data_IF_762449167121
#
_entry.id   IF_762449167121
#
_cell.length_a   1.000
_cell.length_b   1.000
_cell.length_c   1.000
_cell.angle_alpha   90.00
_cell.angle_beta   90.00
_cell.angle_gamma   90.00
#
_symmetry.space_group_name_H-M   'P 1'
#
loop_
_entity.id
_entity.type
_entity.pdbx_description
1 polymer ?
#
# COMPACT_ATOMS: atom_id res chain seq x y z
N UNK A 1 18.48 -13.58 19.01
CA UNK A 1 16.24 -12.52 19.21
C UNK A 1 16.48 -11.90 17.65
N UNK A 2 15.61 -12.83 16.94
CA UNK A 2 15.23 -12.54 15.68
C UNK A 2 14.28 -10.91 16.19
N UNK A 3 15.14 -9.73 15.78
CA UNK A 3 14.52 -8.48 15.22
C UNK A 3 13.65 -8.61 14.25
N UNK A 4 12.40 -8.96 14.67
CA UNK A 4 11.43 -8.61 13.33
C UNK A 4 11.56 -7.40 12.58
N UNK A 5 12.50 -7.35 11.89
CA UNK A 5 12.67 -5.97 11.22
C UNK A 5 11.35 -5.66 10.23
N UNK A 6 10.52 -4.80 10.41
CA UNK A 6 9.47 -4.18 9.87
C UNK A 6 9.48 -4.38 8.24
N UNK A 7 8.74 -5.05 7.73
CA UNK A 7 8.49 -4.68 6.03
C UNK A 7 8.24 -3.38 5.76
N UNK A 8 9.32 -3.17 4.42
CA UNK A 8 9.66 -1.80 4.21
C UNK A 8 8.34 -0.59 4.59
N UNK A 9 7.17 -1.04 3.83
CA UNK A 9 6.07 -0.70 4.14
C UNK A 9 5.55 0.10 5.16
N UNK A 10 5.96 -0.86 6.32
CA UNK A 10 5.24 -0.77 7.65
C UNK A 10 6.61 0.57 8.68
N UNK A 11 7.61 0.63 8.25
CA UNK A 11 8.17 1.39 8.66
C UNK A 11 7.96 2.50 8.36
N UNK A 12 8.02 2.65 7.17
CA UNK A 12 7.14 4.26 6.22
C UNK A 12 5.67 4.37 6.73
N UNK A 13 5.16 3.99 7.30
CA UNK A 13 3.83 4.12 7.87
C UNK A 13 4.48 4.91 8.90
N UNK A 14 4.78 4.05 9.63
CA UNK A 14 5.71 4.37 11.00
C UNK A 14 5.95 5.66 10.49
N UNK A 15 6.83 6.16 10.17
CA UNK A 15 7.76 7.58 9.50
C UNK A 15 6.70 8.32 9.32
N UNK A 16 5.16 8.19 8.90
CA UNK A 16 4.69 9.31 7.92
C UNK A 16 4.12 9.65 9.65
N UNK A 17 2.87 8.46 9.82
CA UNK A 17 2.76 8.92 11.52
C UNK A 17 3.23 9.71 12.24
N UNK A 18 4.53 9.71 12.56
CA UNK A 18 5.22 10.39 13.12
C UNK A 18 5.41 12.07 12.52
N UNK A 19 5.07 12.31 11.48
CA UNK A 19 5.28 13.34 10.67
C UNK A 19 6.54 13.53 10.16
N UNK A 20 7.81 12.57 10.36
CA UNK A 20 9.43 12.84 10.08
C UNK A 20 9.48 12.43 8.44
N UNK A 21 8.66 12.23 7.66
CA UNK A 21 8.12 12.39 6.66
C UNK A 21 6.93 12.98 5.95
N UNK A 22 6.55 13.26 4.87
CA UNK A 22 5.04 14.24 4.72
C UNK A 22 4.93 13.81 3.02
N UNK A 23 4.26 12.47 2.86
CA UNK A 23 3.92 12.25 1.56
C UNK A 23 3.45 13.50 1.02
N UNK A 24 3.61 13.43 -0.24
CA UNK A 24 2.95 14.69 -1.21
C UNK A 24 3.08 13.94 -2.76
N UNK A 25 2.37 12.68 -2.88
CA UNK A 25 2.23 12.20 -4.00
C UNK A 25 1.45 13.45 -5.10
N UNK A 26 1.68 13.52 -6.18
CA UNK A 26 1.02 14.03 -7.52
C UNK A 26 0.17 12.96 -7.39
N UNK A 27 -1.36 13.69 -7.52
CA UNK A 27 -2.58 12.84 -8.25
C UNK A 27 -1.93 11.90 -8.67
N UNK A 28 -2.63 10.84 -9.06
CA UNK A 28 -2.19 9.47 -10.58
C UNK A 28 -2.93 10.50 -11.89
N UNK A 29 -2.62 10.34 -12.50
CA UNK A 29 -3.45 10.91 -13.86
C UNK A 29 -4.56 9.33 -13.48
N UNK A 30 -5.52 9.96 -14.16
CA UNK A 30 -6.87 9.58 -14.10
C UNK A 30 -6.89 7.83 -14.52
N UNK A 31 -6.84 8.00 -15.66
CA UNK A 31 -6.73 7.17 -16.36
C UNK A 31 -5.61 5.82 -15.57
N UNK A 32 -4.32 6.07 -15.78
CA UNK A 32 -3.10 5.22 -14.60
C UNK A 32 -4.15 5.03 -12.86
N UNK A 33 -4.58 5.62 -12.99
CA UNK A 33 -5.53 5.37 -11.14
C UNK A 33 -6.61 4.37 -11.74
N UNK A 34 -7.73 4.59 -12.64
CA UNK A 34 -8.00 3.29 -13.17
C UNK A 34 -7.59 2.13 -13.73
N UNK A 35 -6.75 2.36 -14.10
CA UNK A 35 -6.10 0.73 -14.50
C UNK A 35 -5.08 0.01 -13.59
N UNK A 36 -4.61 1.03 -12.12
CA UNK A 36 -4.38 0.27 -11.02
C UNK A 36 -5.56 -0.29 -10.39
N UNK A 37 -6.26 0.46 -10.29
CA UNK A 37 -7.60 -0.24 -9.21
C UNK A 37 -8.29 -1.32 -10.33
N UNK A 38 -8.29 -1.18 -11.65
CA UNK A 38 -8.76 -2.76 -12.26
C UNK A 38 -7.36 -4.01 -12.18
N UNK A 39 -6.57 -3.60 -11.75
CA UNK A 39 -4.92 -4.18 -11.67
C UNK A 39 -5.48 -4.99 -10.36
N UNK A 40 -5.49 -4.20 -9.25
CA UNK A 40 -6.20 -4.70 -8.17
C UNK A 40 -7.49 -5.16 -7.58
N UNK A 41 -8.56 -5.10 -8.61
CA UNK A 41 -9.70 -5.69 -8.14
C UNK A 41 -9.28 -7.17 -8.75
N UNK A 42 -8.39 -7.11 -9.99
CA UNK A 42 -8.73 -8.57 -10.42
C UNK A 42 -7.66 -9.35 -10.02
N UNK A 43 -7.06 -9.30 -8.61
CA UNK A 43 -5.74 -9.78 -8.02
C UNK A 43 -6.42 -10.13 -6.80
N UNK A 44 -6.06 -11.75 -6.30
CA UNK A 44 -6.21 -11.98 -5.03
C UNK A 44 -4.89 -11.03 -4.09
N UNK A 45 -5.02 -10.56 -2.67
CA UNK A 45 -4.58 -10.21 -1.65
C UNK A 45 -3.67 -10.74 -1.65
N UNK A 46 -2.23 -10.16 -1.87
CA UNK A 46 -0.80 -11.11 -1.98
C UNK A 46 -0.49 -11.40 -0.16
N UNK A 47 -1.39 -11.10 0.88
CA UNK A 47 -0.77 -11.50 2.13
C UNK A 47 -2.03 -11.78 2.81
N UNK A 48 -3.11 -11.78 2.50
CA UNK A 48 -4.28 -12.77 3.04
C UNK A 48 -5.52 -14.06 1.91
N UNK A 49 -4.97 -13.75 0.72
CA UNK A 49 -5.14 -14.06 -0.65
C UNK A 49 -6.66 -13.90 -0.48
N UNK A 50 -7.99 -13.21 -0.25
CA UNK A 50 -8.71 -12.37 -0.48
C UNK A 50 -9.05 -11.92 -1.81
N UNK A 51 -10.25 -12.49 -2.64
CA UNK A 51 -10.00 -12.41 -4.08
C UNK A 51 -10.90 -10.32 -3.87
N UNK A 52 -11.10 -9.92 -2.63
CA UNK A 52 -11.64 -8.62 -2.86
C UNK A 52 -11.11 -7.79 -1.97
N UNK A 53 -11.02 -6.48 -1.97
CA UNK A 53 -10.71 -5.58 -0.79
C UNK A 53 -11.83 -5.43 -0.01
N UNK A 54 -12.75 -6.10 0.08
CA UNK A 54 -14.14 -5.99 0.71
C UNK A 54 -14.65 -6.95 1.30
N UNK A 55 -13.59 -7.53 2.57
CA UNK A 55 -13.88 -8.58 3.55
C UNK A 55 -13.94 -7.95 4.82
#
# INVERSE_FOLDING_TARGET
MHEDRPAFGQRLSELAELGVIEFRPEPLDAIVERRLKTVWEERSCPHCGADNLHA
#
